data_IF_300568049582
#
_entry.id   IF_300568049582
#
_cell.length_a   1.000
_cell.length_b   1.000
_cell.length_c   1.000
_cell.angle_alpha   90.00
_cell.angle_beta   90.00
_cell.angle_gamma   90.00
#
_symmetry.space_group_name_H-M   'P 1'
#
loop_
_entity.id
_entity.type
_entity.pdbx_description
1 polymer ?
#
# COMPACT_ATOMS: atom_id res chain seq x y z
N UNK A 1 4.51 -5.08 -1.98
CA UNK A 1 4.03 -4.58 -3.26
C UNK A 1 5.02 -5.71 -3.98
N UNK A 2 6.06 -4.64 -4.80
CA UNK A 2 7.75 -5.32 -5.10
C UNK A 2 7.54 -6.69 -4.86
N UNK A 3 8.23 -7.17 -3.47
CA UNK A 3 8.30 -8.44 -2.82
C UNK A 3 6.99 -9.30 -3.19
N UNK A 4 6.07 -9.52 -2.86
CA UNK A 4 4.83 -9.60 -3.28
C UNK A 4 4.41 -10.38 -4.85
N UNK A 5 4.54 -9.18 -6.29
CA UNK A 5 5.04 -8.83 -7.11
C UNK A 5 5.88 -10.49 -7.65
N UNK A 6 7.25 -10.14 -7.16
CA UNK A 6 8.30 -11.31 -7.15
C UNK A 6 7.99 -13.00 -6.99
N UNK A 7 6.97 -12.79 -5.70
CA UNK A 7 6.31 -13.92 -5.52
C UNK A 7 5.50 -14.51 -6.42
N UNK A 8 4.57 -14.01 -6.90
CA UNK A 8 3.20 -14.41 -7.40
C UNK A 8 3.91 -14.94 -8.95
N UNK A 9 4.97 -13.88 -9.87
CA UNK A 9 5.77 -14.01 -10.65
C UNK A 9 7.03 -15.75 -10.54
N UNK A 10 7.43 -15.73 -9.25
CA UNK A 10 7.71 -16.98 -9.61
C UNK A 10 6.62 -18.42 -9.48
N UNK A 11 5.50 -17.88 -8.28
CA UNK A 11 4.11 -18.76 -8.78
C UNK A 11 4.12 -19.18 -10.11
N UNK A 12 3.44 -18.43 -10.88
CA UNK A 12 3.19 -18.50 -12.20
C UNK A 12 4.53 -19.22 -12.94
N UNK A 13 5.43 -18.93 -12.63
CA UNK A 13 6.77 -19.42 -13.46
C UNK A 13 6.70 -18.39 -14.53
N UNK A 14 6.54 -17.37 -14.48
CA UNK A 14 6.28 -15.97 -15.63
C UNK A 14 7.73 -15.89 -16.27
N UNK A 15 7.43 -16.03 -17.58
CA UNK A 15 8.76 -15.87 -18.65
C UNK A 15 9.45 -14.77 -18.34
N UNK A 16 10.53 -14.21 -18.88
CA UNK A 16 11.50 -13.13 -18.52
C UNK A 16 10.90 -12.05 -19.33
N UNK A 17 9.66 -11.91 -20.26
CA UNK A 17 9.18 -10.50 -20.61
C UNK A 17 7.57 -10.39 -20.18
N UNK A 18 7.15 -11.48 -19.41
CA UNK A 18 5.97 -11.05 -18.29
C UNK A 18 6.05 -10.77 -17.35
N UNK A 19 7.73 -11.49 -16.58
CA UNK A 19 8.18 -10.45 -15.39
C UNK A 19 8.60 -9.07 -15.66
N UNK A 20 9.80 -8.49 -16.77
CA UNK A 20 9.49 -7.68 -16.77
C UNK A 20 8.43 -6.54 -17.14
N UNK A 21 7.61 -6.86 -17.77
CA UNK A 21 6.54 -5.89 -17.41
C UNK A 21 5.39 -5.70 -16.32
N UNK A 22 5.57 -6.70 -15.85
CA UNK A 22 5.00 -6.85 -14.01
C UNK A 22 5.77 -6.16 -13.40
N UNK A 23 6.83 -6.20 -13.17
CA UNK A 23 8.22 -5.28 -13.01
C UNK A 23 7.84 -3.39 -13.36
N UNK A 24 7.56 -3.16 -14.43
CA UNK A 24 7.90 -2.07 -15.50
C UNK A 24 6.34 -1.19 -14.48
N UNK A 25 5.30 -2.13 -14.80
CA UNK A 25 4.30 -0.98 -14.39
C UNK A 25 3.96 -1.48 -13.34
N UNK A 26 4.10 -2.07 -11.98
CA UNK A 26 4.91 -2.18 -10.55
C UNK A 26 4.90 -1.19 -10.18
N UNK A 27 6.59 -1.41 -10.69
CA UNK A 27 7.63 -0.19 -10.08
C UNK A 27 7.14 1.20 -10.87
N UNK A 28 6.73 1.59 -11.84
CA UNK A 28 6.28 2.82 -12.25
C UNK A 28 4.74 3.37 -11.04
N UNK A 29 4.08 2.88 -11.13
CA UNK A 29 2.67 3.10 -10.49
C UNK A 29 2.93 3.21 -8.87
N UNK A 30 3.91 2.48 -8.00
CA UNK A 30 4.86 2.68 -7.12
C UNK A 30 5.25 3.95 -7.17
N UNK A 31 6.22 4.76 -7.90
CA UNK A 31 7.03 5.81 -8.24
C UNK A 31 5.99 7.18 -8.01
N UNK A 32 4.93 6.37 -8.71
CA UNK A 32 3.92 7.77 -9.10
C UNK A 32 3.02 7.96 -7.85
N UNK A 33 2.72 6.92 -7.13
CA UNK A 33 2.10 6.85 -5.92
C UNK A 33 2.59 7.40 -4.85
N UNK A 34 4.22 7.31 -4.49
CA UNK A 34 4.52 8.03 -3.92
C UNK A 34 4.96 9.56 -3.84
N UNK A 35 5.04 9.75 -5.26
CA UNK A 35 5.16 11.51 -5.91
C UNK A 35 3.78 12.13 -5.16
N UNK A 36 2.75 11.28 -5.63
CA UNK A 36 0.99 12.13 -5.43
C UNK A 36 1.06 12.16 -4.06
N UNK A 37 1.64 11.08 -3.70
CA UNK A 37 0.93 10.65 -1.83
C UNK A 37 1.83 12.17 -0.93
N UNK A 38 3.14 11.96 -1.31
CA UNK A 38 4.00 13.13 -0.54
C UNK A 38 3.56 14.21 -1.17
N UNK A 39 3.25 14.95 -1.94
CA UNK A 39 2.64 16.19 -2.90
C UNK A 39 1.50 16.85 -2.20
N UNK A 40 0.18 15.21 -2.00
CA UNK A 40 -0.64 15.65 -1.01
C UNK A 40 -0.42 16.08 0.22
N UNK A 41 0.63 15.03 1.13
CA UNK A 41 1.24 15.19 2.39
C UNK A 41 1.54 16.53 3.18
N UNK A 42 2.10 17.01 2.00
CA UNK A 42 2.72 18.66 2.03
C UNK A 42 1.92 20.01 1.54
N UNK A 43 0.90 19.50 0.50
CA UNK A 43 -0.38 20.73 0.32
C UNK A 43 -1.01 20.33 1.65
N UNK A 44 -1.68 19.79 2.27
CA UNK A 44 -2.43 19.52 3.05
C UNK A 44 -2.20 19.51 4.91
N UNK A 45 -0.68 18.93 4.70
CA UNK A 45 0.04 19.55 6.34
C UNK A 45 -0.42 19.04 7.43
N UNK A 46 -1.28 17.71 7.15
CA UNK A 46 -2.25 17.41 8.17
C UNK A 46 -1.53 17.05 9.73
N UNK A 47 -2.03 17.30 11.06
CA UNK A 47 -1.40 16.97 11.84
C UNK A 47 -1.95 15.75 12.44
N UNK A 48 -0.49 14.32 13.17
CA UNK A 48 -1.16 13.21 13.43
C UNK A 48 -2.10 12.73 14.23
N UNK A 49 -2.79 11.69 14.61
CA UNK A 49 -3.25 11.74 15.66
C UNK A 49 -3.20 11.43 17.06
N UNK A 50 -1.83 11.39 16.92
CA UNK A 50 -1.12 11.22 18.61
C UNK A 50 -1.17 12.67 19.06
N UNK A 51 -0.29 13.49 18.03
CA UNK A 51 -0.46 15.29 18.55
C UNK A 51 -2.10 15.85 18.88
N UNK A 52 -2.86 15.36 18.31
CA UNK A 52 -4.09 16.01 18.33
C UNK A 52 -4.82 15.55 19.55
N UNK A 53 -4.92 14.02 19.96
CA UNK A 53 -5.26 13.32 21.56
C UNK A 53 -4.34 13.88 21.82
N UNK A 54 -3.23 14.05 22.09
CA UNK A 54 -2.14 14.12 23.67
C UNK A 54 -2.47 15.70 23.96
N UNK A 55 -3.26 16.87 22.82
CA UNK A 55 -3.24 17.96 22.80
C UNK A 55 -4.69 18.65 23.15
N UNK A 56 -6.00 17.42 22.63
CA UNK A 56 -7.16 17.83 23.38
C UNK A 56 -7.78 16.78 23.44
N UNK A 57 -7.43 15.48 24.06
CA UNK A 57 -8.64 14.42 24.77
C UNK A 57 -7.83 13.99 26.00
N UNK A 58 -6.62 13.37 25.72
CA UNK A 58 -6.39 12.62 26.82
C UNK A 58 -4.67 12.96 26.51
N UNK A 59 -3.81 14.04 27.33
CA UNK A 59 -2.24 13.91 27.26
C UNK A 59 -1.55 12.86 27.76
N UNK A 60 -2.14 11.76 28.28
CA UNK A 60 -1.60 10.18 28.66
C UNK A 60 -1.30 9.60 27.56
N UNK A 61 -2.13 9.63 26.14
CA UNK A 61 -2.25 8.78 25.41
C UNK A 61 -1.31 8.05 24.68
N UNK A 62 -1.27 7.02 24.71
CA UNK A 62 0.19 6.69 23.73
C UNK A 62 -0.07 5.53 22.71
N UNK A 63 -0.63 5.31 21.74
CA UNK A 63 -0.35 4.12 20.83
C UNK A 63 0.32 2.84 20.51
N UNK A 64 1.63 3.51 21.06
CA UNK A 64 2.27 2.44 21.53
C UNK A 64 2.26 1.43 22.31
N UNK A 65 1.62 1.81 23.22
CA UNK A 65 1.56 1.16 24.49
C UNK A 65 -0.24 0.22 24.44
N UNK A 66 -0.41 0.22 23.71
CA UNK A 66 -1.58 -0.65 22.87
C UNK A 66 -1.78 -1.66 22.04
N UNK A 67 -0.70 -1.33 20.81
CA UNK A 67 -0.80 -2.67 19.66
C UNK A 67 1.06 -2.63 19.91
N UNK A 68 1.37 -3.92 19.23
CA UNK A 68 3.03 -3.63 18.34
C UNK A 68 3.45 -2.26 18.28
N UNK A 69 4.78 -1.23 19.06
CA UNK A 69 5.40 -0.12 18.80
C UNK A 69 5.37 0.56 16.98
N UNK A 70 4.16 0.99 16.75
CA UNK A 70 4.01 1.62 15.56
C UNK A 70 4.45 2.87 15.70
N UNK A 71 5.75 3.49 15.44
CA UNK A 71 6.31 4.89 15.74
C UNK A 71 5.49 5.62 14.93
N UNK A 72 5.04 6.81 14.96
CA UNK A 72 3.88 7.89 14.21
C UNK A 72 5.50 8.70 13.45
N UNK A 73 5.15 8.14 12.13
CA UNK A 73 6.39 8.30 10.55
C UNK A 73 6.78 10.16 11.11
N UNK A 74 7.85 10.68 10.91
CA UNK A 74 8.35 11.94 10.88
C UNK A 74 7.98 12.71 9.36
N UNK A 75 6.56 12.75 9.00
CA UNK A 75 5.52 13.05 7.65
C UNK A 75 3.96 13.44 8.47
N UNK A 76 4.11 14.18 7.13
CA UNK A 76 2.14 14.83 7.54
C UNK A 76 1.19 13.44 7.68
N UNK A 77 0.36 13.94 8.22
CA UNK A 77 -0.80 12.83 8.51
C UNK A 77 -1.64 11.99 6.88
N UNK A 78 -2.04 13.52 5.86
CA UNK A 78 -2.89 12.74 4.85
C UNK A 78 -2.56 12.97 3.81
N UNK A 79 -2.50 12.14 2.37
CA UNK A 79 -3.01 11.09 2.97
C UNK A 79 -2.49 9.45 3.42
N UNK A 80 -2.96 8.61 4.11
CA UNK A 80 -2.06 7.36 4.07
C UNK A 80 -1.17 7.26 2.95
N UNK A 81 0.42 6.85 3.29
CA UNK A 81 1.30 6.46 2.11
C UNK A 81 1.08 5.21 1.59
N UNK A 82 0.72 4.34 2.74
CA UNK A 82 0.71 2.55 3.08
C UNK A 82 -0.42 2.95 1.76
N UNK A 83 -1.76 2.86 2.22
CA UNK A 83 -2.77 2.93 1.63
C UNK A 83 -3.06 3.58 -0.33
N UNK A 84 -2.17 4.62 0.00
CA UNK A 84 -1.93 4.87 -1.76
C UNK A 84 -1.37 3.76 -2.09
N UNK A 85 0.02 3.50 -1.76
CA UNK A 85 1.15 2.29 -2.61
C UNK A 85 0.56 0.73 -2.57
N UNK A 86 -0.84 0.61 -1.43
CA UNK A 86 -1.55 -0.53 -1.50
C UNK A 86 -2.16 -0.38 -2.54
N UNK A 87 -3.32 0.49 -2.70
CA UNK A 87 -4.19 1.05 -3.59
C UNK A 87 -3.89 0.76 -4.80
N UNK A 88 -2.49 1.48 -5.49
CA UNK A 88 -2.14 1.41 -6.53
C UNK A 88 -1.72 -0.06 -6.72
N UNK A 89 -0.83 -0.91 -5.94
CA UNK A 89 -0.25 -1.70 -6.29
C UNK A 89 -1.50 -2.81 -6.67
N UNK A 90 -2.53 -2.95 -5.51
CA UNK A 90 -3.21 -4.28 -5.75
C UNK A 90 -3.87 -3.64 -7.15
N UNK A 91 -4.33 -2.26 -7.95
CA UNK A 91 -5.02 -2.10 -9.02
C UNK A 91 -4.42 -2.66 -9.93
N UNK A 92 -2.95 -2.70 -10.18
CA UNK A 92 -2.09 -3.25 -11.16
C UNK A 92 -2.08 -4.20 -10.96
N UNK A 93 -1.72 -5.31 -10.07
CA UNK A 93 -1.95 -6.51 -9.79
C UNK A 93 -3.18 -7.87 -10.64
N UNK A 94 -3.94 -6.95 -9.79
CA UNK A 94 -5.74 -7.22 -10.45
C UNK A 94 -5.72 -7.17 -11.94
N UNK A 95 -5.36 -5.84 -12.25
CA UNK A 95 -5.53 -6.21 -14.26
C UNK A 95 -4.74 -7.41 -14.28
N UNK A 96 -3.17 -7.26 -13.78
CA UNK A 96 -2.52 -8.55 -14.83
C UNK A 96 -3.06 -9.47 -14.52
N UNK A 97 -3.24 -10.11 -12.99
CA UNK A 97 -3.49 -11.57 -12.42
C UNK A 97 -4.52 -12.58 -12.56
N UNK A 98 -6.06 -10.94 -12.35
CA UNK A 98 -6.79 -11.31 -11.78
C UNK A 98 -7.42 -10.78 -10.74
N UNK A 99 -8.98 -9.78 -10.19
CA UNK A 99 -9.05 -9.57 -9.69
C UNK A 99 -9.42 -10.37 -8.21
N UNK A 100 -9.95 -11.76 -8.49
CA UNK A 100 -10.17 -12.91 -7.54
C UNK A 100 -8.46 -13.62 -7.49
N UNK A 101 -7.23 -13.44 -7.33
CA UNK A 101 -5.99 -14.01 -7.32
C UNK A 101 -5.88 -13.92 -5.67
N UNK A 102 -5.93 -15.22 -5.47
CA UNK A 102 -6.04 -15.51 -3.97
C UNK A 102 -3.98 -16.08 -3.94
N UNK A 103 -3.95 -15.94 -2.80
CA UNK A 103 -2.05 -15.81 -2.97
C UNK A 103 -1.98 -15.68 -0.93
N UNK A 104 -1.04 -16.41 -1.08
CA UNK A 104 -0.27 -16.13 0.61
C UNK A 104 1.00 -15.50 0.64
N UNK A 105 0.73 -14.55 1.51
CA UNK A 105 2.33 -13.40 1.29
C UNK A 105 3.10 -14.35 2.29
N UNK A 106 4.13 -13.76 1.55
CA UNK A 106 5.32 -14.55 2.59
C UNK A 106 6.78 -13.40 2.29
N UNK A 107 6.05 -12.02 2.12
CA UNK A 107 7.13 -11.23 2.10
C UNK A 107 7.88 -10.77 3.37
N UNK A 108 7.30 -11.54 4.58
CA UNK A 108 7.85 -10.88 5.85
C UNK A 108 8.22 -12.18 6.31
N UNK A 109 8.25 -13.13 6.28
CA UNK A 109 8.97 -14.94 6.46
C UNK A 109 10.31 -13.74 7.07
N UNK A 110 11.02 -13.66 6.26
CA UNK A 110 12.45 -13.14 6.93
C UNK A 110 12.57 -11.89 7.54
N UNK A 111 11.42 -11.67 7.96
CA UNK A 111 11.30 -10.88 9.41
C UNK A 111 10.64 -11.49 11.05
N UNK A 112 10.82 -12.49 10.67
CA UNK A 112 10.00 -13.59 11.92
C UNK A 112 8.44 -13.46 11.54
N UNK A 113 7.78 -12.91 11.07
CA UNK A 113 6.56 -12.89 10.32
C UNK A 113 5.91 -14.25 9.96
N UNK A 114 4.73 -14.67 10.36
CA UNK A 114 4.15 -15.50 9.52
C UNK A 114 3.32 -15.41 8.18
N UNK A 115 3.44 -16.54 7.41
CA UNK A 115 2.55 -15.75 6.45
C UNK A 115 1.20 -15.55 6.22
N UNK A 116 0.44 -14.85 5.33
CA UNK A 116 -1.17 -14.17 5.69
C UNK A 116 -1.42 -14.66 4.51
N UNK A 117 -2.47 -15.16 4.45
CA UNK A 117 -3.37 -15.60 3.02
C UNK A 117 -4.92 -14.80 2.78
N UNK A 118 -4.60 -13.98 1.51
CA UNK A 118 -5.82 -13.36 0.84
C UNK A 118 -6.20 -14.07 -0.06
N UNK A 119 -7.66 -13.40 -0.40
CA UNK A 119 -8.43 -14.13 -1.45
C UNK A 119 -8.40 -13.32 -2.69
N UNK A 120 -7.61 -12.05 -2.45
CA UNK A 120 -7.27 -10.79 -3.35
C UNK A 120 -5.95 -10.13 -3.11
N UNK A 121 -5.74 -9.53 -4.11
CA UNK A 121 -4.54 -8.23 -3.87
C UNK A 121 -5.70 -6.88 -3.06
N UNK A 122 -6.66 -7.27 -3.30
CA UNK A 122 -7.46 -5.78 -3.10
C UNK A 122 -7.42 -6.23 -1.13
N UNK A 123 -7.65 -7.61 -1.10
CA UNK A 123 -8.04 -7.73 0.53
C UNK A 123 -6.89 -7.43 1.69
N UNK A 124 -5.29 -7.89 0.21
CA UNK A 124 -4.14 -7.36 1.23
C UNK A 124 -3.71 -5.81 1.25
N UNK A 125 -4.60 -5.04 -0.14
CA UNK A 125 -4.78 -3.49 0.68
C UNK A 125 -5.66 -3.09 1.13
N UNK A 126 -6.36 -3.33 1.55
CA UNK A 126 -7.46 -2.92 2.64
C UNK A 126 -6.79 -3.30 4.04
N UNK A 127 -6.14 -4.50 4.05
CA UNK A 127 -5.94 -4.97 5.62
C UNK A 127 -4.46 -3.81 5.44
N UNK A 128 -3.68 -4.10 4.75
CA UNK A 128 -2.91 -2.59 4.99
C UNK A 128 -2.86 -1.46 4.79
N UNK A 129 -4.24 -0.61 4.57
CA UNK A 129 -4.81 0.58 5.15
C UNK A 129 -5.38 0.23 6.22
N UNK A 130 -6.19 -0.45 6.91
CA UNK A 130 -6.52 -0.53 8.42
C UNK A 130 -5.16 -0.71 9.39
N UNK A 131 -4.29 -1.32 8.53
CA UNK A 131 -3.07 -1.60 9.77
C UNK A 131 -2.93 -0.17 10.30
N UNK A 132 -2.71 0.89 9.47
CA UNK A 132 -2.48 1.98 9.70
C UNK A 132 -3.11 2.61 11.12
N UNK A 133 -4.92 2.35 11.10
CA UNK A 133 -5.74 2.43 11.99
C UNK A 133 -5.04 2.09 13.18
N UNK A 134 -5.21 0.66 13.53
CA UNK A 134 -4.89 -0.17 14.29
C UNK A 134 -3.78 0.26 14.98
N UNK A 135 -2.69 1.05 13.79
CA UNK A 135 -1.09 1.41 14.75
C UNK A 135 -1.66 2.70 15.27
N UNK A 136 -2.69 2.99 15.09
CA UNK A 136 -2.77 4.78 15.55
C UNK A 136 -2.16 5.61 14.88
N UNK A 137 -1.98 5.74 13.86
CA UNK A 137 -1.10 6.90 13.00
C UNK A 137 -1.47 7.46 12.39
N UNK A 138 -2.43 7.13 11.58
CA UNK A 138 -3.43 7.53 10.90
C UNK A 138 -5.12 7.74 11.17
N UNK A 139 -5.49 8.74 10.60
CA UNK A 139 -7.47 8.56 10.69
C UNK A 139 -8.06 7.93 9.64
N UNK A 140 -8.85 7.28 9.81
CA UNK A 140 -9.64 6.43 8.76
C UNK A 140 -9.85 6.87 7.59
N UNK A 141 -10.17 8.36 7.65
CA UNK A 141 -10.33 9.14 6.00
C UNK A 141 -8.78 9.46 5.55
N UNK A 142 -7.78 9.14 5.89
CA UNK A 142 -6.40 8.95 5.18
C UNK A 142 -6.14 7.90 4.71
N UNK A 143 -6.92 6.72 5.47
CA UNK A 143 -6.73 5.50 4.61
C UNK A 143 -7.71 5.34 3.29
N UNK A 144 -9.19 5.60 3.87
CA UNK A 144 -9.84 5.09 2.49
C UNK A 144 -9.49 6.29 1.70
N UNK A 145 -8.64 7.61 1.52
CA UNK A 145 -8.83 8.48 0.74
C UNK A 145 -7.45 7.85 -0.04
N UNK A 146 -6.15 7.44 0.46
CA UNK A 146 -4.78 7.01 0.13
C UNK A 146 -5.21 5.97 -0.45
N UNK A 147 -6.64 4.84 -0.45
CA UNK A 147 -6.01 3.70 -1.46
C UNK A 147 -7.25 4.25 -2.50
N UNK A 148 -8.07 5.06 -2.43
CA UNK A 148 -9.19 6.12 -3.98
C UNK A 148 -7.58 6.25 -4.68
N UNK A 149 -6.58 6.93 -4.18
CA UNK A 149 -5.43 8.38 -5.00
C UNK A 149 -5.03 6.91 -5.98
N UNK A 150 -4.67 5.83 -4.90
CA UNK A 150 -4.21 4.75 -5.48
C UNK A 150 -4.62 3.83 -6.71
N UNK A 151 -5.86 3.72 -6.74
CA UNK A 151 -6.76 3.48 -7.70
C UNK A 151 -6.56 4.34 -9.13
N UNK A 152 -6.52 5.85 -8.81
CA UNK A 152 -6.53 7.06 -9.79
C UNK A 152 -5.46 7.11 -10.33
N UNK A 153 -4.22 6.74 -9.69
CA UNK A 153 -2.65 6.54 -10.39
C UNK A 153 -2.63 5.29 -11.50
N UNK A 154 -3.05 3.78 -10.76
CA UNK A 154 -2.80 3.07 -11.38
C UNK A 154 -3.50 2.97 -13.06
N UNK A 155 -4.56 4.10 -13.04
CA UNK A 155 -5.44 3.82 -14.20
C UNK A 155 -4.90 4.73 -15.03
N UNK A 156 -4.09 5.75 -14.64
CA UNK A 156 -2.98 6.35 -15.54
C UNK A 156 -1.54 5.22 -16.10
N UNK A 157 -1.70 4.77 -15.46
CA UNK A 157 0.04 3.86 -15.68
C UNK A 157 -0.87 2.54 -16.84
N UNK A 158 -1.87 2.00 -16.54
CA UNK A 158 -2.91 0.93 -17.17
C UNK A 158 -3.03 1.51 -18.56
N UNK A 159 -3.12 2.74 -18.92
CA UNK A 159 -3.00 3.53 -20.39
C UNK A 159 -1.70 2.93 -21.17
N UNK A 160 -0.54 3.29 -20.33
CA UNK A 160 0.65 2.62 -21.09
C UNK A 160 0.79 1.88 -22.12
N UNK A 161 0.96 1.80 -23.44
CA UNK A 161 1.15 0.92 -24.65
C UNK A 161 1.93 -0.39 -24.34
N UNK A 162 2.64 -1.23 -23.96
CA UNK A 162 3.66 -2.20 -23.36
C UNK A 162 3.44 -2.90 -25.18
N UNK A 163 4.81 -3.23 -25.47
CA UNK A 163 4.51 -4.37 -27.07
C UNK A 163 4.22 -5.41 -25.90
N UNK A 164 3.56 -6.50 -27.01
CA UNK A 164 3.58 -7.39 -26.74
C UNK A 164 4.14 -8.15 -26.85
N UNK A 165 5.24 -9.52 -26.38
CA UNK A 165 6.08 -10.10 -27.02
C UNK A 165 5.56 -10.92 -28.09
N UNK A 166 6.41 -11.37 -29.11
CA UNK A 166 6.16 -12.13 -30.36
C UNK A 166 5.80 -12.80 -29.89
#
# INVERSE_FOLDING_TARGET
SLAIATQVLREENATLDQAAEVYARVGMVLADAFIACWDAKFHYNRIRPITYIQRYIDPAWNATAITDPVYTPPFPEYPSGHSTEAGAAATILSAIFGDDYAFTDRSQERLGFAPRTYASFWDAAREAAESRLYGGIHYRSANEQGLEQGVCIAGYVEQLQFKSSP
#
